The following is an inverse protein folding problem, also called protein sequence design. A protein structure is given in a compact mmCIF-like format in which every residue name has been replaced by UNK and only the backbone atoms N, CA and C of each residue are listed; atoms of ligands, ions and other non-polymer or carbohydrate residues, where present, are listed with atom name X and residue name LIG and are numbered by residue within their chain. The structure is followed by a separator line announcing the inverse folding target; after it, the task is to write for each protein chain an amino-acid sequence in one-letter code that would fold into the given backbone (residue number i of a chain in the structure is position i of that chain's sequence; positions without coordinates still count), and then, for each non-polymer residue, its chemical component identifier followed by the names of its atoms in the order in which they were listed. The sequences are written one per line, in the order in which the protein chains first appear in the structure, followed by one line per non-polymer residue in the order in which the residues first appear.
data_IF_791045726663
#
_entry.id   IF_791045726663
#
_cell.length_a   1.000
_cell.length_b   1.000
_cell.length_c   1.000
_cell.angle_alpha   90.00
_cell.angle_beta   90.00
_cell.angle_gamma   90.00
#
_symmetry.space_group_name_H-M   'P 1'
#
loop_
_entity.id
_entity.type
_entity.pdbx_description
1 polymer ?
#
# COMPACT_ATOMS: atom_id res chain seq x y z
N UNK A 1 20.19 8.99 16.69
CA UNK A 1 20.12 7.75 16.92
C UNK A 1 20.00 7.21 15.66
N UNK A 2 21.61 5.91 15.14
CA UNK A 2 21.72 5.82 14.09
C UNK A 2 20.46 4.72 13.56
N UNK A 3 19.77 5.03 12.43
CA UNK A 3 18.70 3.24 12.45
C UNK A 3 19.72 2.26 11.53
N UNK A 4 19.80 1.68 12.09
CA UNK A 4 19.89 0.34 11.38
C UNK A 4 19.49 0.00 10.05
N UNK A 5 20.80 -0.35 8.89
CA UNK A 5 19.92 -0.48 7.26
C UNK A 5 18.65 -1.93 7.38
N UNK A 6 18.58 -2.49 8.71
CA UNK A 6 17.93 -3.56 8.44
C UNK A 6 16.28 -3.35 8.79
N UNK A 7 15.82 -1.74 9.46
CA UNK A 7 14.82 -1.35 9.74
C UNK A 7 14.58 -0.24 8.77
N UNK A 8 14.83 -0.06 7.34
CA UNK A 8 14.71 -0.21 6.30
C UNK A 8 13.93 -0.54 4.97
N UNK A 9 12.69 -0.38 4.94
CA UNK A 9 11.66 -1.55 3.86
C UNK A 9 12.24 -0.47 2.55
N UNK A 10 12.73 -0.97 1.36
CA UNK A 10 13.09 -0.49 0.28
C UNK A 10 11.74 -0.78 -0.78
N UNK A 11 10.72 -0.07 -0.69
CA UNK A 11 9.17 -0.08 -1.77
C UNK A 11 9.27 0.19 -2.83
N UNK A 12 9.45 -1.16 -3.90
CA UNK A 12 9.14 -0.45 -5.44
C UNK A 12 8.14 -0.66 -6.00
N UNK A 13 7.28 0.20 -6.99
CA UNK A 13 6.28 0.16 -7.72
C UNK A 13 6.51 -1.06 -8.65
N UNK A 14 5.57 -1.77 -9.11
CA UNK A 14 5.15 -2.99 -9.86
C UNK A 14 4.08 -2.61 -10.83
N UNK A 15 4.42 -2.18 -12.04
CA UNK A 15 2.77 -1.86 -13.10
C UNK A 15 2.01 -3.73 -13.32
N UNK A 16 3.37 -4.68 -13.38
CA UNK A 16 3.36 -6.21 -13.97
C UNK A 16 4.09 -7.30 -12.51
N UNK A 17 3.72 -8.24 -13.04
CA UNK A 17 4.23 -9.73 -12.21
C UNK A 17 6.04 -9.33 -12.82
N UNK A 18 6.58 -8.98 -13.71
CA UNK A 18 7.28 -8.93 -14.31
C UNK A 18 8.71 -7.84 -14.23
N UNK A 19 7.74 -6.87 -13.71
CA UNK A 19 8.28 -5.85 -13.40
C UNK A 19 8.73 -6.14 -11.73
N UNK A 20 7.60 -6.63 -11.17
CA UNK A 20 7.72 -7.26 -9.81
C UNK A 20 9.47 -7.63 -9.05
N UNK A 21 8.99 -8.61 -10.43
CA UNK A 21 10.42 -9.64 -10.37
C UNK A 21 11.44 -9.06 -10.59
N UNK A 22 11.64 -8.13 -11.16
CA UNK A 22 12.88 -6.94 -11.34
C UNK A 22 13.39 -6.52 -10.74
N UNK A 23 12.26 -6.02 -10.09
CA UNK A 23 12.14 -5.16 -8.58
C UNK A 23 13.25 -5.62 -7.56
N UNK A 24 12.53 -6.90 -7.15
CA UNK A 24 12.75 -7.98 -6.16
C UNK A 24 14.13 -8.34 -6.58
N UNK A 25 14.80 -8.61 -7.97
CA UNK A 25 15.98 -8.63 -8.07
C UNK A 25 17.09 -8.14 -8.07
N UNK A 26 16.55 -6.77 -8.01
CA UNK A 26 17.48 -5.67 -7.95
C UNK A 26 17.40 -4.57 -6.51
N UNK A 27 17.15 -5.28 -5.04
CA UNK A 27 16.74 -5.64 -4.06
C UNK A 27 15.81 -4.30 -3.35
N UNK A 28 14.47 -4.49 -4.38
CA UNK A 28 13.46 -4.18 -3.38
C UNK A 28 13.25 -5.06 -1.96
N UNK A 29 12.54 -5.02 -1.09
CA UNK A 29 12.37 -5.46 -0.10
C UNK A 29 11.05 -5.69 0.31
N UNK A 30 10.12 -4.82 -0.70
CA UNK A 30 8.75 -5.18 -1.10
C UNK A 30 8.03 -4.63 -2.80
N UNK A 31 6.94 -5.05 -3.46
CA UNK A 31 6.72 -4.35 -3.76
C UNK A 31 5.35 -3.83 -4.08
N UNK A 32 5.12 -2.92 -3.80
CA UNK A 32 3.32 -2.98 -4.48
C UNK A 32 2.71 -2.71 -5.99
N UNK A 33 1.72 -4.36 -5.98
CA UNK A 33 0.87 -4.16 -7.33
C UNK A 33 -0.67 -3.77 -7.08
N UNK A 34 -1.05 -3.38 -8.60
CA UNK A 34 -2.53 -3.20 -8.98
C UNK A 34 -3.27 -4.64 -8.96
N UNK A 35 -4.42 -4.47 -8.03
CA UNK A 35 -4.44 -5.87 -8.20
C UNK A 35 -5.77 -6.16 -9.48
N UNK A 36 -6.82 -7.03 -9.25
CA UNK A 36 -7.38 -7.17 -10.23
C UNK A 36 -9.03 -6.02 -9.60
N UNK A 37 -9.58 -5.28 -10.78
CA UNK A 37 -11.15 -4.28 -10.81
C UNK A 37 -10.74 -2.90 -9.51
N UNK A 38 -10.03 -2.85 -8.71
CA UNK A 38 -10.11 -1.60 -7.60
C UNK A 38 -8.61 -0.91 -7.34
N UNK A 39 -7.97 -0.94 -8.23
CA UNK A 39 -6.90 0.36 -8.30
C UNK A 39 -7.13 1.33 -8.67
N UNK A 40 -6.39 2.69 -8.63
CA UNK A 40 -6.71 4.01 -8.87
C UNK A 40 -6.34 3.84 -10.56
N UNK A 41 -5.52 2.61 -10.84
CA UNK A 41 -4.86 2.91 -12.19
C UNK A 41 -5.75 1.74 -12.75
N UNK A 42 -6.85 1.64 -13.89
CA UNK A 42 -7.24 0.63 -14.23
C UNK A 42 -6.85 0.28 -15.19
N UNK A 43 -5.38 0.56 -15.86
CA UNK A 43 -4.80 -0.14 -16.41
C UNK A 43 -3.57 -1.06 -16.40
N UNK A 44 -3.54 -1.80 -14.97
CA UNK A 44 -2.44 -2.19 -14.48
C UNK A 44 -3.21 -3.29 -14.07
N UNK A 45 -4.50 -3.76 -14.08
CA UNK A 45 -5.05 -5.04 -13.46
C UNK A 45 -4.01 -6.26 -13.56
N UNK A 46 -3.61 -7.03 -12.73
CA UNK A 46 -3.06 -8.11 -12.83
C UNK A 46 -4.16 -9.16 -12.79
N UNK A 47 -3.99 -10.39 -12.90
CA UNK A 47 -5.20 -11.16 -12.11
C UNK A 47 -4.57 -11.84 -10.70
N UNK A 48 -5.50 -12.63 -10.16
CA UNK A 48 -5.21 -13.37 -9.24
C UNK A 48 -4.08 -14.28 -9.06
N UNK A 49 -4.23 -15.12 -10.29
CA UNK A 49 -3.34 -16.24 -10.73
C UNK A 49 -2.09 -16.14 -10.72
N UNK A 50 -1.69 -14.28 -11.13
CA UNK A 50 -0.29 -13.92 -11.83
C UNK A 50 0.25 -13.35 -10.09
N UNK A 51 -0.34 -12.63 -9.36
CA UNK A 51 -0.06 -12.37 -8.14
C UNK A 51 -0.08 -13.47 -6.88
N UNK A 52 -0.75 -15.12 -7.04
CA UNK A 52 -0.67 -15.94 -6.59
C UNK A 52 0.87 -16.96 -6.74
N UNK A 53 1.42 -16.76 -8.09
CA UNK A 53 2.53 -16.93 -8.92
C UNK A 53 3.76 -15.99 -8.57
N UNK A 54 3.48 -14.60 -8.22
CA UNK A 54 4.18 -14.10 -7.62
C UNK A 54 5.02 -14.07 -6.61
N UNK A 55 4.01 -14.00 -5.21
CA UNK A 55 4.46 -14.20 -4.01
C UNK A 55 5.30 -15.51 -3.41
N UNK A 56 5.43 -16.74 -3.69
CA UNK A 56 6.52 -17.51 -3.61
C UNK A 56 8.05 -17.13 -3.78
N UNK A 57 7.37 -16.74 -4.96
CA UNK A 57 8.50 -15.66 -5.63
C UNK A 57 9.51 -15.10 -4.72
N UNK A 58 8.47 -13.75 -4.99
CA UNK A 58 9.04 -12.72 -3.47
C UNK A 58 9.26 -13.43 -2.15
N UNK A 59 8.96 -14.26 -1.51
CA UNK A 59 8.92 -14.50 -0.32
C UNK A 59 10.48 -15.46 -0.22
N UNK A 60 10.81 -16.17 -1.41
CA UNK A 60 12.22 -16.78 -1.30
C UNK A 60 13.52 -15.87 -1.43
N UNK A 61 12.98 -14.52 -1.49
CA UNK A 61 13.41 -13.19 -1.60
C UNK A 61 14.01 -12.80 -0.36
N UNK A 62 12.94 -13.24 0.63
CA UNK A 62 12.32 -12.04 1.70
C UNK A 62 11.68 -10.89 1.70
N UNK A 63 11.13 -10.85 0.25
CA UNK A 63 10.37 -9.96 -0.54
C UNK A 63 9.14 -9.89 0.24
N UNK A 64 8.23 -8.85 0.12
CA UNK A 64 6.55 -8.73 0.51
C UNK A 64 6.05 -7.93 -0.59
N UNK A 65 4.88 -8.57 -0.59
CA UNK A 65 3.79 -8.03 -2.09
C UNK A 65 2.81 -7.46 -1.15
N UNK A 66 2.35 -6.21 -1.60
CA UNK A 66 1.15 -5.54 -1.24
C UNK A 66 0.63 -5.64 -2.32
N UNK A 67 -0.89 -5.26 -2.64
CA UNK A 67 -1.82 -4.92 -3.28
C UNK A 67 -2.63 -3.79 -3.45
N UNK A 68 -2.74 -3.16 -4.55
CA UNK A 68 -3.56 -1.60 -4.22
C UNK A 68 -4.75 -2.04 -4.37
N UNK A 69 -5.74 -1.66 -3.27
CA UNK A 69 -7.13 -1.92 -3.20
C UNK A 69 -7.93 -0.08 -2.85
N UNK A 70 -7.17 1.09 -3.46
CA UNK A 70 -7.22 2.02 -3.04
C UNK A 70 -7.61 3.51 -3.89
N UNK A 71 -8.74 2.60 -3.97
CA UNK A 71 -10.35 3.62 -4.83
C UNK A 71 -10.99 4.10 -3.57
N UNK A 72 -12.17 4.75 -3.16
CA UNK A 72 -13.23 4.53 -2.95
C UNK A 72 -14.11 3.53 -3.96
N UNK A 73 -15.01 3.13 -2.50
CA UNK A 73 -15.49 1.74 -3.22
C UNK A 73 -17.51 2.99 -2.80
N UNK A 74 -18.16 1.96 -4.28
CA UNK A 74 -19.76 2.23 -4.40
C UNK A 74 -20.23 0.71 -3.47
N UNK A 75 -22.14 1.38 -3.08
CA UNK A 75 -21.94 0.23 -2.04
C UNK A 75 -22.18 -1.46 -3.34
N UNK A 76 -21.93 -0.98 -4.17
CA UNK A 76 -22.44 -2.28 -5.45
C UNK A 76 -21.18 -3.02 -5.36
N UNK A 77 -20.00 -2.38 -5.13
CA UNK A 77 -18.28 -2.85 -5.40
C UNK A 77 -17.90 -3.34 -4.04
N UNK A 78 -18.75 -3.37 -2.55
CA UNK A 78 -18.02 -3.50 -1.46
C UNK A 78 -17.91 -4.84 -1.09
N UNK A 79 -19.07 -6.25 -1.53
CA UNK A 79 -18.84 -7.33 -1.71
C UNK A 79 -18.14 -8.03 -2.50
N UNK A 80 -17.98 -7.49 -3.67
CA UNK A 80 -16.79 -8.07 -4.57
C UNK A 80 -15.57 -7.29 -3.88
N UNK A 81 -15.11 -6.16 -3.06
CA UNK A 81 -13.99 -5.66 -3.16
C UNK A 81 -13.61 -6.81 -1.84
N UNK A 82 -14.45 -7.45 -0.93
CA UNK A 82 -14.83 -8.06 0.55
C UNK A 82 -13.69 -9.45 -0.25
N UNK A 83 -14.96 -9.92 -1.19
CA UNK A 83 -13.77 -11.00 -1.73
C UNK A 83 -12.58 -10.93 -2.25
N UNK A 84 -12.32 -10.02 -2.93
CA UNK A 84 -11.38 -9.70 -3.30
C UNK A 84 -10.19 -9.77 -2.27
N UNK A 85 -10.09 -8.88 -1.41
CA UNK A 85 -9.61 -9.29 -0.15
C UNK A 85 -9.53 -10.48 0.50
N UNK A 86 -10.35 -11.75 0.35
CA UNK A 86 -10.00 -12.58 0.60
C UNK A 86 -9.18 -13.65 -0.37
N UNK A 87 -9.81 -13.50 -1.18
CA UNK A 87 -8.88 -14.30 -2.43
C UNK A 87 -7.15 -13.76 -2.39
N UNK A 88 -6.95 -12.54 -1.77
CA UNK A 88 -5.38 -11.78 -1.67
C UNK A 88 -5.17 -12.65 -0.30
N UNK A 89 -5.46 -12.49 1.19
CA UNK A 89 -4.95 -13.10 1.48
C UNK A 89 -4.99 -15.15 1.51
N UNK A 90 -6.11 -15.42 0.70
CA UNK A 90 -5.87 -16.81 0.39
C UNK A 90 -4.74 -17.14 -0.73
N UNK A 91 -4.39 -15.87 -1.84
CA UNK A 91 -3.12 -16.02 -1.92
C UNK A 91 -1.37 -15.82 -1.72
N UNK A 92 -1.91 -15.57 0.02
CA UNK A 92 -0.35 -14.84 0.54
C UNK A 92 -0.13 -13.62 0.50
N UNK A 93 -0.82 -12.60 -0.02
CA UNK A 93 -0.46 -11.39 -0.22
C UNK A 93 -0.04 -10.62 1.41
N UNK A 94 0.58 -10.33 1.56
CA UNK A 94 1.34 -9.52 2.61
C UNK A 94 0.43 -8.53 3.34
N UNK A 95 0.35 -7.65 2.62
CA UNK A 95 -0.62 -6.25 3.02
C UNK A 95 -1.69 -5.79 1.59
N UNK A 96 -2.66 -4.88 2.43
CA UNK A 96 -3.17 -4.37 1.20
C UNK A 96 -3.16 -2.61 1.49
N UNK A 97 -2.59 -1.90 0.43
CA UNK A 97 -3.19 -0.46 0.66
C UNK A 97 -3.93 -0.07 0.18
N UNK A 98 -5.01 0.30 1.47
CA UNK A 98 -6.62 0.58 0.71
C UNK A 98 -6.32 2.27 1.02
N UNK A 99 -7.73 3.04 0.55
CA UNK A 99 -8.27 4.47 0.66
C UNK A 99 -9.73 4.32 1.89
N UNK A 100 -10.19 3.56 1.11
CA UNK A 100 -11.49 3.35 2.13
C UNK A 100 -11.64 2.79 3.25
N UNK A 101 -11.94 3.52 4.41
CA UNK A 101 -12.10 3.07 5.52
C UNK A 101 -13.32 2.39 5.77
N UNK A 102 -14.41 2.13 4.87
CA UNK A 102 -15.26 1.81 5.26
C UNK A 102 -15.18 -0.16 5.11
N UNK A 103 -13.81 -0.48 4.40
CA UNK A 103 -12.98 -1.58 4.94
C UNK A 103 -12.66 -2.22 5.83
N UNK A 104 -12.91 -1.20 7.10
CA UNK A 104 -12.57 -1.44 8.65
C UNK A 104 -13.87 -2.19 8.83
N UNK A 105 -15.01 -1.98 8.59
CA UNK A 105 -16.23 -2.61 9.11
C UNK A 105 -16.29 -3.64 8.28
N UNK A 106 -15.68 -4.45 7.38
CA UNK A 106 -15.69 -5.65 6.35
C UNK A 106 -15.53 -6.91 7.53
N UNK A 107 -16.03 -7.72 7.80
CA UNK A 107 -15.79 -8.93 7.87
C UNK A 107 -14.64 -9.99 6.90
N UNK A 108 -13.54 -9.36 7.25
CA UNK A 108 -12.14 -9.87 6.28
C UNK A 108 -11.64 -10.62 7.06
N UNK A 109 -10.42 -11.29 6.23
CA UNK A 109 -9.51 -12.59 6.86
C UNK A 109 -8.49 -11.07 8.01
N UNK A 110 -7.08 -11.99 8.48
CA UNK A 110 -6.31 -10.58 9.16
C UNK A 110 -5.01 -10.27 8.75
N UNK A 111 -5.74 -9.65 7.03
CA UNK A 111 -4.32 -9.30 6.49
C UNK A 111 -3.91 -7.73 6.60
N UNK A 112 -2.78 -7.42 6.81
CA UNK A 112 -2.61 -6.10 6.88
C UNK A 112 -3.05 -5.18 5.94
N UNK A 113 -3.20 -4.05 6.37
CA UNK A 113 -3.74 -2.59 5.59
C UNK A 113 -2.64 -1.49 5.96
N UNK A 114 -2.90 -1.28 4.81
CA UNK A 114 -1.84 -0.36 4.78
C UNK A 114 -2.38 1.34 4.41
N UNK A 115 -2.16 2.30 5.34
CA UNK A 115 -3.39 3.81 4.67
C UNK A 115 -2.63 4.17 3.15
N UNK A 116 -3.17 4.38 2.21
CA UNK A 116 -2.98 5.10 0.74
C UNK A 116 -2.22 6.20 0.74
N UNK A 117 -1.81 7.19 -0.10
CA UNK A 117 -1.54 8.43 -0.46
C UNK A 117 -3.03 8.84 -0.64
N UNK A 118 -3.69 8.24 -1.24
CA UNK A 118 -4.88 8.67 -1.33
C UNK A 118 -5.75 9.27 -0.06
N UNK A 119 -5.80 8.46 0.79
CA UNK A 119 -5.74 9.40 2.27
C UNK A 119 -5.77 10.46 2.58
N UNK A 120 -4.34 11.37 1.97
CA UNK A 120 -4.55 12.62 2.19
C UNK A 120 -3.43 12.52 3.50
N UNK A 121 -2.62 11.98 4.19
CA UNK A 121 -2.37 12.07 5.59
C UNK A 121 -0.92 13.23 5.50
N UNK A 122 -1.54 14.34 6.00
CA UNK A 122 -0.51 15.38 6.07
C UNK A 122 -0.27 16.20 7.83
N UNK A 123 -1.06 15.84 8.67
CA UNK A 123 -0.76 15.84 9.95
C UNK A 123 -0.96 14.76 11.31
N UNK A 124 -0.41 15.13 12.20
CA UNK A 124 -0.25 14.18 13.07
C UNK A 124 -1.45 13.66 13.47
N UNK A 125 -2.40 14.62 13.98
CA UNK A 125 -3.77 14.13 14.43
C UNK A 125 -4.24 12.58 13.22
N UNK A 126 -4.01 13.06 12.01
CA UNK A 126 -5.13 11.69 10.89
C UNK A 126 -3.74 10.80 10.71
N UNK A 127 -2.74 10.91 11.01
CA UNK A 127 -1.89 9.92 11.67
C UNK A 127 -1.89 8.99 12.78
N UNK A 128 -2.00 9.30 13.60
CA UNK A 128 -2.43 8.89 14.68
C UNK A 128 -3.56 7.73 14.57
N UNK A 129 -5.02 8.55 14.08
CA UNK A 129 -6.11 8.28 13.72
C UNK A 129 -6.22 6.95 12.89
N UNK A 130 -5.42 6.91 12.03
CA UNK A 130 -5.43 5.70 11.05
C UNK A 130 -4.69 4.77 11.88
N UNK A 131 -3.33 5.07 12.73
CA UNK A 131 -2.56 4.02 13.40
C UNK A 131 -3.66 3.27 14.34
N UNK A 132 -4.29 4.28 15.02
CA UNK A 132 -5.14 3.72 16.15
C UNK A 132 -6.79 2.79 15.57
N UNK A 133 -7.00 3.16 14.96
CA UNK A 133 -8.30 2.31 13.93
C UNK A 133 -7.61 1.11 13.12
N UNK A 134 -6.13 1.12 13.32
CA UNK A 134 -5.47 -0.59 12.78
C UNK A 134 -4.90 -0.86 11.81
N UNK A 135 -4.88 0.65 11.00
CA UNK A 135 -3.79 0.84 9.98
C UNK A 135 -1.79 0.20 10.53
N UNK A 136 -1.31 -0.72 9.94
CA UNK A 136 0.21 -0.99 10.18
C UNK A 136 0.66 -0.28 9.53
N UNK A 137 0.59 0.15 8.58
CA UNK A 137 1.45 1.16 7.82
C UNK A 137 0.63 2.67 7.18
N UNK A 138 1.51 3.38 6.92
CA UNK A 138 1.00 5.32 6.91
C UNK A 138 1.73 5.50 5.45
N UNK A 139 1.62 5.69 4.39
CA UNK A 139 1.74 6.43 3.51
C UNK A 139 1.54 7.68 3.62
N UNK A 140 2.31 8.55 3.39
CA UNK A 140 2.79 10.10 3.80
C UNK A 140 2.04 10.62 2.47
N UNK A 141 1.79 11.89 2.37
CA UNK A 141 1.35 12.45 1.26
C UNK A 141 2.41 13.22 0.76
N UNK A 142 2.71 13.54 -0.57
CA UNK A 142 4.34 13.53 -1.00
C UNK A 142 4.87 15.20 -0.66
N UNK A 143 3.58 15.83 -0.67
CA UNK A 143 4.30 17.59 -0.06
C UNK A 143 4.68 17.59 1.15
N UNK A 144 5.08 16.74 2.08
CA UNK A 144 5.58 17.01 3.15
C UNK A 144 7.52 17.32 3.52
N UNK A 145 7.15 18.29 4.08
CA UNK A 145 8.72 18.14 4.34
C UNK A 145 9.53 17.36 5.90
N UNK A 146 10.73 17.17 5.44
CA UNK A 146 11.56 15.88 6.37
C UNK A 146 11.21 16.10 7.89
N UNK A 147 11.17 17.87 8.11
CA UNK A 147 10.24 17.96 10.01
C UNK A 147 8.83 17.69 9.87
N UNK A 148 8.19 17.50 8.96
CA UNK A 148 6.37 17.11 9.35
C UNK A 148 6.84 15.41 9.07
N UNK A 149 7.31 15.33 8.24
CA UNK A 149 7.47 13.27 8.45
C UNK A 149 8.45 12.89 9.90
N UNK A 150 8.97 13.56 10.20
CA UNK A 150 9.27 13.38 11.85
C UNK A 150 8.53 13.67 12.49
N UNK A 151 8.06 14.47 12.79
CA UNK A 151 6.97 15.31 13.46
C UNK A 151 5.91 13.92 13.74
N UNK A 152 5.04 13.16 12.55
CA UNK A 152 4.47 12.34 12.28
C UNK A 152 4.73 10.52 12.45
N UNK A 153 6.23 10.70 12.23
CA UNK A 153 6.85 9.32 12.98
C UNK A 153 6.96 9.76 14.26
N UNK A 154 6.93 10.64 15.10
CA UNK A 154 7.36 10.66 16.62
C UNK A 154 6.41 10.29 17.42
N UNK A 155 5.07 10.69 16.43
CA UNK A 155 3.22 10.32 17.00
C UNK A 155 2.91 9.80 17.01
N UNK A 156 2.90 8.20 16.23
CA UNK A 156 2.10 7.13 16.04
C UNK A 156 3.45 5.50 16.04
N UNK A 157 2.83 4.58 16.42
CA UNK A 157 3.38 3.65 16.37
C UNK A 157 3.41 3.00 15.17
N UNK A 158 2.58 3.40 14.19
CA UNK A 158 2.46 3.05 12.44
C UNK A 158 3.57 3.44 11.78
N UNK A 159 4.26 1.84 11.17
CA UNK A 159 5.17 2.16 10.53
C UNK A 159 5.28 3.72 9.25
N UNK A 160 5.87 4.79 9.26
CA UNK A 160 5.90 5.58 7.99
C UNK A 160 6.64 4.96 7.17
N UNK A 161 5.77 5.47 5.62
CA UNK A 161 6.37 5.10 4.55
C UNK A 161 6.08 6.68 3.52
N UNK A 162 7.40 6.94 2.82
CA UNK A 162 6.97 8.02 2.09
C UNK A 162 7.95 7.91 1.22
N UNK A 163 7.48 8.73 -0.39
CA UNK A 163 8.21 8.76 -1.30
C UNK A 163 9.80 9.59 -1.25
N UNK A 164 10.61 8.56 -1.61
CA UNK A 164 12.40 9.02 -2.06
C UNK A 164 12.24 9.47 -3.64
N UNK A 165 11.94 9.03 -4.31
CA UNK A 165 12.37 8.75 -5.68
C UNK A 165 11.05 8.37 -6.67
N UNK A 166 10.58 9.04 -7.68
CA UNK A 166 9.68 8.74 -8.79
C UNK A 166 9.59 10.04 -9.97
N UNK A 167 8.54 10.06 -10.67
CA UNK A 167 7.88 10.73 -11.40
C UNK A 167 7.19 11.97 -10.52
N UNK A 168 7.32 13.09 -10.52
CA UNK A 168 6.41 14.61 -10.20
C UNK A 168 5.11 13.73 -10.59
N UNK A 169 3.72 14.03 -9.30
CA UNK A 169 2.96 14.21 -9.88
C UNK A 169 2.18 15.18 -9.28
N UNK A 170 1.46 15.62 -10.28
CA UNK A 170 0.84 17.38 -10.80
C UNK A 170 -0.13 17.92 -9.81
N UNK A 171 -0.65 16.42 -9.06
CA UNK A 171 -2.17 16.68 -8.39
C UNK A 171 -1.90 16.33 -6.70
N UNK A 172 -2.33 17.03 -5.99
CA UNK A 172 -2.49 16.51 -4.26
C UNK A 172 -2.95 15.38 -4.18
N UNK A 173 -2.04 15.26 -3.39
CA UNK A 173 -2.94 13.52 -2.65
C UNK A 173 -3.74 13.45 -1.78
N UNK A 174 -4.61 12.44 -2.65
CA UNK A 174 -5.89 12.10 -2.35
C UNK A 174 -6.68 12.92 -3.23
N UNK A 175 -6.23 13.84 -4.36
CA UNK A 175 -7.15 14.73 -5.35
C UNK A 175 -6.45 14.88 -6.81
N UNK A 176 -6.11 12.98 -6.91
CA UNK A 176 -6.39 12.91 -8.18
C UNK A 176 -7.36 12.96 -8.83
N UNK A 177 -7.53 13.35 -10.39
CA UNK A 177 -8.44 13.40 -11.10
C UNK A 177 -7.98 13.30 -12.61
N UNK A 178 -6.88 12.64 -12.56
CA UNK A 178 -5.79 11.97 -13.72
C UNK A 178 -6.06 10.79 -13.95
N UNK A 179 -6.23 9.69 -13.33
CA UNK A 179 -6.24 8.07 -13.24
C UNK A 179 -7.68 7.78 -12.63
#
# INVERSE_FOLDING_TARGET
MRLQSHHLELLSPARDTAIAREAILHGADAVYIGGPGFGARHNASNSLSDLAALVPFAHRYGAKVFVTLNTILHDDEVEPARQMITDCYNAGIDALIVQDMGILELDIPPIELHASTQCDIRSVEKAKFLGDVGFSQIVLARELNLQQIADIHNATDATIEFFIHGALCVAYSGQCNIS
#
